data_IF_027211828307
#
_entry.id   IF_027211828307
#
_cell.length_a   1.000
_cell.length_b   1.000
_cell.length_c   1.000
_cell.angle_alpha   90.00
_cell.angle_beta   90.00
_cell.angle_gamma   90.00
#
_symmetry.space_group_name_H-M   'P 1'
#
loop_
_entity.id
_entity.type
_entity.pdbx_description
1 polymer ?
#
# COMPACT_ATOMS: atom_id res chain seq x y z
N UNK A 1 -13.41 -17.25 3.42
CA UNK A 1 -13.34 -18.59 4.23
C UNK A 1 -12.08 -18.77 5.07
N UNK A 2 -12.43 -19.02 6.60
CA UNK A 2 -11.33 -19.03 8.27
C UNK A 2 -10.91 -20.76 8.07
N UNK A 3 -9.99 -20.86 7.56
CA UNK A 3 -9.67 -22.63 7.74
C UNK A 3 -8.82 -22.43 9.24
N UNK A 4 -9.94 -23.15 10.31
CA UNK A 4 -9.33 -22.87 11.81
C UNK A 4 -8.70 -24.05 12.13
N UNK A 5 -7.78 -24.23 13.19
CA UNK A 5 -7.17 -25.39 13.26
C UNK A 5 -7.94 -26.45 14.64
N UNK A 6 -9.74 -25.92 14.45
CA UNK A 6 -10.91 -26.16 15.04
C UNK A 6 -11.75 -25.61 15.20
N UNK A 7 -13.08 -26.54 14.85
CA UNK A 7 -14.19 -25.96 14.62
C UNK A 7 -14.57 -24.93 15.81
N UNK A 8 -14.47 -24.64 17.11
CA UNK A 8 -15.07 -24.10 18.26
C UNK A 8 -14.00 -22.48 17.65
N UNK A 9 -12.69 -22.68 16.93
CA UNK A 9 -12.24 -21.56 16.74
C UNK A 9 -12.63 -20.57 15.61
N UNK A 10 -12.88 -21.76 14.81
CA UNK A 10 -13.09 -20.90 13.57
C UNK A 10 -14.72 -20.34 13.39
N UNK A 11 -15.83 -20.97 14.46
CA UNK A 11 -16.80 -20.72 14.48
C UNK A 11 -16.47 -18.99 15.05
N UNK A 12 -15.45 -18.82 16.54
CA UNK A 12 -15.75 -17.71 16.56
C UNK A 12 -15.13 -16.66 15.82
N UNK A 13 -13.92 -17.08 14.94
CA UNK A 13 -13.39 -16.04 14.17
C UNK A 13 -14.79 -15.53 12.85
N UNK A 14 -15.54 -16.38 12.55
CA UNK A 14 -16.40 -15.97 11.69
C UNK A 14 -17.15 -15.50 12.15
N UNK A 15 -18.16 -15.54 13.16
CA UNK A 15 -18.87 -14.88 13.80
C UNK A 15 -18.10 -13.34 13.99
N UNK A 16 -17.28 -13.12 14.65
CA UNK A 16 -16.69 -11.68 14.78
C UNK A 16 -16.49 -11.17 13.74
N UNK A 17 -16.22 -11.85 12.27
CA UNK A 17 -16.77 -11.19 11.07
C UNK A 17 -17.85 -11.23 10.88
N UNK A 18 -18.90 -11.81 10.79
CA UNK A 18 -20.61 -11.51 10.65
C UNK A 18 -21.16 -10.41 11.92
N UNK A 19 -20.47 -10.37 12.48
CA UNK A 19 -20.77 -9.32 13.81
C UNK A 19 -19.90 -7.85 13.46
N UNK A 20 -19.17 -7.94 12.13
CA UNK A 20 -18.37 -7.04 12.01
C UNK A 20 -17.37 -6.09 13.05
N UNK A 21 -17.11 -7.14 14.02
CA UNK A 21 -15.97 -6.76 14.95
C UNK A 21 -14.49 -6.78 14.23
N UNK A 22 -14.42 -6.92 13.12
CA UNK A 22 -12.98 -7.05 12.74
C UNK A 22 -12.65 -6.20 11.55
N UNK A 23 -11.73 -5.02 12.20
CA UNK A 23 -10.98 -4.59 11.51
C UNK A 23 -9.89 -4.96 9.79
N UNK A 24 -10.23 -4.68 8.87
CA UNK A 24 -9.46 -5.32 7.83
C UNK A 24 -9.16 -4.01 6.86
N UNK A 25 -7.64 -4.22 6.59
CA UNK A 25 -6.69 -3.41 5.95
C UNK A 25 -6.37 -3.98 5.13
N UNK A 26 -6.54 -3.26 3.46
CA UNK A 26 -5.73 -3.84 2.30
C UNK A 26 -5.05 -2.77 1.44
N UNK A 27 -4.12 -3.56 0.99
CA UNK A 27 -3.50 -2.66 -0.08
C UNK A 27 -3.94 -2.86 -1.64
N UNK A 28 -4.17 -1.93 -2.26
CA UNK A 28 -4.04 -1.47 -3.73
C UNK A 28 -3.26 -0.98 -4.64
N UNK A 29 -2.58 -1.51 -5.56
CA UNK A 29 -1.95 -0.60 -6.14
C UNK A 29 -3.17 -0.03 -7.79
N UNK A 30 -3.31 1.59 -7.81
CA UNK A 30 -4.27 1.60 -8.50
C UNK A 30 -3.75 2.38 -10.21
N UNK A 31 -4.62 2.93 -10.97
CA UNK A 31 -4.73 3.74 -11.92
C UNK A 31 -4.31 4.81 -11.89
N UNK A 32 -3.34 5.45 -12.05
CA UNK A 32 -3.14 7.36 -12.01
C UNK A 32 -2.86 7.52 -10.82
N UNK A 33 -3.02 8.88 -10.43
CA UNK A 33 -2.98 9.82 -9.05
C UNK A 33 -3.73 9.72 -8.10
N UNK A 34 -4.16 9.06 -7.44
CA UNK A 34 -5.12 9.43 -5.89
C UNK A 34 -4.73 10.13 -5.39
N UNK A 35 -5.92 10.94 -4.99
CA UNK A 35 -6.14 11.63 -4.03
C UNK A 35 -5.01 11.81 -2.91
N UNK A 36 -4.56 12.84 -2.21
CA UNK A 36 -3.63 13.05 -0.99
C UNK A 36 -4.44 12.31 0.20
N UNK A 37 -6.22 13.38 -0.06
CA UNK A 37 -6.98 12.92 1.32
C UNK A 37 -7.34 12.19 1.08
N UNK A 38 -7.77 11.61 2.78
CA UNK A 38 -8.32 10.55 2.97
C UNK A 38 -9.82 10.70 1.92
N UNK A 39 -10.40 9.38 1.22
CA UNK A 39 -11.55 9.26 1.03
C UNK A 39 -12.41 8.43 1.47
N UNK A 40 -13.57 8.60 1.95
CA UNK A 40 -14.59 7.55 2.33
C UNK A 40 -15.81 7.39 0.91
N UNK A 41 -15.60 6.56 0.58
CA UNK A 41 -17.14 6.00 -0.61
C UNK A 41 -18.27 5.43 0.58
N UNK A 42 -19.14 6.21 0.37
CA UNK A 42 -20.19 5.11 0.77
C UNK A 42 -21.33 5.10 -0.05
N UNK A 43 -21.25 3.66 -1.24
CA UNK A 43 -22.08 3.41 -2.36
C UNK A 43 -22.20 1.87 -2.38
N UNK A 44 -23.55 1.75 -2.22
CA UNK A 44 -24.58 0.71 -1.88
C UNK A 44 -23.78 -0.02 -3.15
N UNK A 45 -24.16 -1.57 -3.11
CA UNK A 45 -23.18 -3.01 -4.25
C UNK A 45 -24.20 -3.80 -4.18
N UNK A 46 -24.57 -4.28 -5.68
CA UNK A 46 -25.52 -5.61 -6.06
C UNK A 46 -24.81 -6.42 -7.07
N UNK A 47 -25.16 -7.55 -6.73
CA UNK A 47 -24.29 -8.12 -7.65
C UNK A 47 -25.36 -8.14 -9.35
N UNK A 48 -24.44 -8.05 -10.28
CA UNK A 48 -25.25 -7.68 -11.99
C UNK A 48 -24.92 -9.40 -12.57
N UNK A 49 -24.30 -9.44 -12.48
CA UNK A 49 -23.62 -11.15 -13.10
C UNK A 49 -22.61 -12.07 -12.02
N UNK A 50 -23.69 -12.97 -11.41
CA UNK A 50 -23.49 -13.99 -10.26
C UNK A 50 -22.24 -14.52 -11.42
N UNK A 51 -22.58 -15.16 -12.63
CA UNK A 51 -21.48 -16.15 -13.47
C UNK A 51 -20.27 -15.70 -13.53
N UNK A 52 -20.57 -13.84 -14.06
CA UNK A 52 -19.04 -13.46 -14.43
C UNK A 52 -18.31 -12.56 -13.25
N UNK A 53 -19.06 -12.76 -11.94
CA UNK A 53 -18.72 -12.53 -10.59
C UNK A 53 -18.73 -10.98 -10.55
N UNK A 54 -19.68 -10.08 -11.51
CA UNK A 54 -19.80 -8.72 -11.72
C UNK A 54 -20.61 -8.59 -10.67
N UNK A 55 -20.07 -7.44 -10.02
CA UNK A 55 -20.61 -6.07 -8.86
C UNK A 55 -20.92 -4.85 -9.64
N UNK A 56 -21.79 -3.90 -9.43
CA UNK A 56 -21.77 -2.68 -9.39
C UNK A 56 -22.60 -1.88 -8.39
N UNK A 57 -22.05 -0.41 -8.24
CA UNK A 57 -22.91 0.21 -7.79
C UNK A 57 -24.14 0.20 -7.97
N UNK A 58 -25.78 0.26 -7.04
CA UNK A 58 -26.86 0.05 -7.60
C UNK A 58 -27.49 1.00 -6.21
N UNK A 59 -27.93 2.01 -6.80
CA UNK A 59 -28.12 3.19 -5.31
C UNK A 59 -30.00 2.64 -5.38
N UNK A 60 -30.56 1.91 -5.68
CA UNK A 60 -31.71 1.35 -5.60
C UNK A 60 -31.59 0.29 -4.64
N UNK A 61 -31.22 -0.90 -5.28
CA UNK A 61 -31.60 -1.99 -4.65
C UNK A 61 -30.20 -2.73 -3.79
N UNK A 62 -28.78 -2.23 -4.23
CA UNK A 62 -27.75 -2.67 -3.80
C UNK A 62 -27.67 -2.53 -2.31
N UNK A 63 -26.97 -3.75 -1.63
CA UNK A 63 -26.46 -3.62 -0.20
C UNK A 63 -25.54 -2.59 -0.39
N UNK A 64 -25.85 -1.49 1.19
CA UNK A 64 -24.57 -0.82 1.75
C UNK A 64 -23.56 -1.24 2.03
N UNK A 65 -22.74 -0.64 1.48
CA UNK A 65 -21.16 -0.27 1.50
C UNK A 65 -20.40 0.83 1.42
N UNK A 66 -19.61 0.75 2.53
CA UNK A 66 -18.49 2.03 2.80
C UNK A 66 -16.86 1.38 2.87
N UNK A 67 -16.26 2.15 2.05
CA UNK A 67 -14.83 1.78 1.94
C UNK A 67 -13.96 3.10 2.37
N UNK A 68 -12.96 3.23 3.67
CA UNK A 68 -11.73 4.59 3.93
C UNK A 68 -11.37 4.42 2.71
N UNK A 69 -10.25 4.83 2.14
CA UNK A 69 -9.19 4.79 0.83
C UNK A 69 -8.00 5.90 1.25
N UNK A 70 -6.81 5.60 1.95
CA UNK A 70 -5.88 6.74 2.39
C UNK A 70 -4.57 6.45 0.93
N UNK A 71 -4.02 6.93 0.39
CA UNK A 71 -2.84 7.22 -0.75
C UNK A 71 -1.28 6.83 -0.05
N UNK A 72 -0.75 5.77 0.05
CA UNK A 72 0.37 5.73 0.90
C UNK A 72 2.22 5.81 -0.27
N UNK A 73 2.02 5.74 -1.65
CA UNK A 73 2.49 6.66 -2.59
C UNK A 73 2.12 6.72 -3.79
N UNK A 74 2.74 7.43 -4.59
CA UNK A 74 2.23 7.84 -5.77
C UNK A 74 3.46 7.53 -6.85
N UNK A 75 3.31 6.68 -7.83
CA UNK A 75 4.48 6.78 -9.02
C UNK A 75 4.22 7.08 -10.27
N UNK A 76 5.07 8.28 -10.60
CA UNK A 76 5.04 8.95 -11.45
C UNK A 76 5.28 8.36 -12.97
N UNK A 77 6.16 7.52 -12.81
CA UNK A 77 6.61 6.66 -14.11
C UNK A 77 5.80 5.57 -14.48
N UNK A 78 5.22 5.05 -13.75
CA UNK A 78 3.86 4.56 -14.05
C UNK A 78 2.63 4.56 -14.01
N UNK A 79 2.44 6.33 -13.84
CA UNK A 79 1.25 6.78 -13.96
C UNK A 79 0.27 5.81 -12.34
N UNK A 80 1.04 5.54 -11.45
CA UNK A 80 0.04 4.41 -10.27
C UNK A 80 0.12 4.91 -8.77
N UNK A 81 -1.01 4.61 -8.44
CA UNK A 81 -0.28 4.62 -6.77
C UNK A 81 -0.97 3.47 -5.80
N UNK A 82 -0.29 3.67 -4.55
CA UNK A 82 -0.50 2.49 -3.75
C UNK A 82 -1.22 3.19 -2.63
N UNK A 83 -2.37 2.21 -2.06
CA UNK A 83 -3.79 2.63 -1.71
C UNK A 83 -4.06 1.92 -0.67
N UNK A 84 -4.34 2.35 0.71
CA UNK A 84 -4.56 1.37 1.71
C UNK A 84 -6.07 1.90 2.08
N UNK A 85 -6.75 0.27 1.75
CA UNK A 85 -7.89 0.60 1.79
C UNK A 85 -8.99 -0.23 3.12
N UNK A 86 -9.58 0.19 3.59
CA UNK A 86 -9.88 -0.09 5.09
C UNK A 86 -11.99 0.00 4.66
N UNK A 87 -12.43 -1.47 4.45
CA UNK A 87 -13.74 -2.21 4.07
C UNK A 87 -14.51 -1.78 5.29
N UNK A 88 -14.90 -1.10 5.57
CA UNK A 88 -16.19 -1.37 6.98
C UNK A 88 -17.12 -1.68 6.78
N UNK A 89 -17.17 -2.69 5.85
CA UNK A 89 -18.29 -3.51 5.63
C UNK A 89 -17.47 -4.66 4.75
N UNK A 90 -18.87 -5.65 4.58
CA UNK A 90 -18.25 -6.67 3.70
C UNK A 90 -19.07 -7.07 2.56
N UNK A 91 -18.47 -6.45 1.19
CA UNK A 91 -19.10 -7.41 -0.10
C UNK A 91 -18.46 -7.62 -0.89
N UNK A 92 -19.09 -8.12 -1.31
CA UNK A 92 -18.02 -9.41 -2.32
C UNK A 92 -17.86 -8.16 -3.52
N UNK A 93 -15.92 -8.05 -4.15
CA UNK A 93 -15.30 -6.62 -4.84
C UNK A 93 -16.05 -5.77 -4.42
N UNK A 94 -15.89 -5.47 -3.04
CA UNK A 94 -16.35 -3.97 -2.48
C UNK A 94 -15.15 -2.72 -2.72
N UNK A 95 -13.63 -3.25 -2.54
CA UNK A 95 -12.68 -2.31 -2.59
C UNK A 95 -12.32 -2.09 -4.25
N UNK A 96 -12.43 -2.88 -5.22
CA UNK A 96 -12.39 -3.11 -6.50
C UNK A 96 -13.25 -2.15 -7.44
N UNK A 97 -14.96 -2.38 -7.04
CA UNK A 97 -15.72 -1.03 -7.28
C UNK A 97 -15.73 0.30 -6.88
N UNK A 98 -15.73 0.03 -5.91
CA UNK A 98 -15.38 1.77 -5.07
C UNK A 98 -14.27 2.13 -5.26
N UNK A 99 -13.05 1.89 -5.69
CA UNK A 99 -12.01 2.49 -6.58
C UNK A 99 -12.22 2.66 -8.21
N UNK A 100 -12.76 1.34 -8.33
CA UNK A 100 -13.46 2.12 -10.25
C UNK A 100 -14.42 3.23 -10.29
N UNK A 101 -15.21 3.26 -9.19
CA UNK A 101 -16.29 4.56 -9.00
C UNK A 101 -15.58 5.84 -8.81
N UNK A 102 -14.19 5.91 -8.60
CA UNK A 102 -13.47 7.01 -8.33
C UNK A 102 -12.87 7.61 -9.30
N UNK A 103 -12.45 6.10 -10.20
CA UNK A 103 -11.95 6.61 -11.71
C UNK A 103 -10.28 5.75 -11.30
N UNK A 104 -10.31 5.32 -10.22
CA UNK A 104 -9.10 4.45 -9.82
C UNK A 104 -9.06 3.12 -9.86
N UNK A 105 -9.38 2.53 -10.56
CA UNK A 105 -9.62 0.80 -10.23
C UNK A 105 -7.92 0.43 -10.78
N UNK A 106 -8.61 -0.65 -9.60
CA UNK A 106 -6.59 -2.04 -9.58
C UNK A 106 -6.32 -1.75 -10.95
N UNK A 107 -4.62 -1.50 -11.07
CA UNK A 107 -4.02 -1.25 -12.54
C UNK A 107 -4.62 -2.63 -12.86
N UNK A 108 -3.85 -4.13 -12.80
CA UNK A 108 -4.08 -5.05 -13.03
C UNK A 108 -5.29 -6.05 -12.50
N UNK A 109 -6.53 -5.43 -12.61
CA UNK A 109 -7.78 -5.66 -12.22
C UNK A 109 -8.56 -6.54 -13.97
N UNK A 110 -8.59 -7.17 -14.35
CA UNK A 110 -9.37 -7.86 -15.20
C UNK A 110 -10.70 -7.62 -15.31
N UNK A 111 -11.56 -7.57 -14.54
CA UNK A 111 -12.66 -7.43 -14.57
C UNK A 111 -12.81 -5.51 -14.56
N UNK A 112 -12.71 -5.05 -14.09
CA UNK A 112 -13.01 -3.41 -13.51
C UNK A 112 -11.86 -2.31 -14.05
N UNK A 113 -10.44 -3.34 -14.50
CA UNK A 113 -9.41 -2.28 -15.41
C UNK A 113 -8.82 -2.24 -16.86
N UNK A 114 -10.30 -2.93 -17.36
CA UNK A 114 -10.29 -3.15 -18.68
C UNK A 114 -11.00 -1.82 -19.61
N UNK A 115 -10.18 -0.96 -20.63
CA UNK A 115 -10.39 -0.12 -21.18
C UNK A 115 -11.62 -0.65 -22.68
N UNK A 116 -11.14 -2.02 -22.99
CA UNK A 116 -12.07 -2.31 -24.76
C UNK A 116 -13.62 -2.66 -23.53
N UNK A 117 -13.98 -3.09 -22.29
CA UNK A 117 -15.04 -2.87 -21.90
C UNK A 117 -15.75 -1.88 -20.84
N UNK A 118 -14.94 -0.78 -20.39
CA UNK A 118 -15.49 0.15 -19.97
C UNK A 118 -15.08 1.34 -20.94
N UNK A 119 -14.39 1.72 -21.93
CA UNK A 119 -14.07 2.58 -22.44
C UNK A 119 -12.85 3.31 -21.61
N UNK A 120 -12.24 4.58 -21.91
CA UNK A 120 -11.05 5.78 -21.11
C UNK A 120 -11.60 6.07 -19.87
N UNK A 121 -13.10 6.28 -19.42
CA UNK A 121 -13.18 6.19 -18.01
C UNK A 121 -13.31 5.24 -17.15
N UNK A 122 -12.81 4.03 -17.86
CA UNK A 122 -12.98 3.18 -16.83
C UNK A 122 -13.86 2.77 -15.71
N UNK A 123 -15.11 3.35 -16.30
CA UNK A 123 -16.26 2.52 -15.72
C UNK A 123 -16.29 4.24 -14.27
N UNK A 124 -15.64 5.02 -14.46
CA UNK A 124 -15.63 6.14 -12.65
C UNK A 124 -17.05 6.73 -13.09
N UNK A 125 -17.58 6.39 -12.02
CA UNK A 125 -19.21 7.26 -11.59
C UNK A 125 -20.43 5.96 -11.96
N UNK A 126 -19.63 4.92 -11.98
CA UNK A 126 -20.61 4.07 -12.18
C UNK A 126 -20.63 3.71 -13.90
N UNK A 127 -20.43 4.62 -14.59
CA UNK A 127 -20.35 4.44 -16.23
C UNK A 127 -20.66 3.26 -16.72
N UNK A 128 -21.14 3.42 -17.93
CA UNK A 128 -21.34 1.95 -18.24
C UNK A 128 -22.34 1.51 -18.37
N UNK A 129 -23.00 0.67 -19.82
CA UNK A 129 -24.55 -0.53 -19.75
C UNK A 129 -23.91 -1.64 -19.82
N UNK A 130 -25.13 -2.26 -18.59
CA UNK A 130 -24.79 -3.53 -18.52
C UNK A 130 -24.98 -4.47 -19.24
N UNK A 131 -25.69 -4.53 -20.06
CA UNK A 131 -26.18 -6.00 -21.26
C UNK A 131 -24.85 -5.66 -22.28
N UNK A 132 -24.23 -4.34 -22.39
CA UNK A 132 -22.86 -4.10 -22.66
C UNK A 132 -21.36 -4.68 -22.17
N UNK A 133 -21.60 -4.26 -20.98
CA UNK A 133 -20.58 -4.83 -20.13
C UNK A 133 -20.34 -6.27 -20.36
N UNK A 134 -21.71 -6.70 -19.99
CA UNK A 134 -21.85 -8.42 -19.86
C UNK A 134 -21.41 -9.14 -21.05
N UNK A 135 -21.55 -8.54 -22.11
CA UNK A 135 -21.54 -9.18 -23.83
C UNK A 135 -19.92 -9.35 -23.79
N UNK A 136 -19.34 -8.09 -23.14
CA UNK A 136 -18.02 -8.59 -23.59
C UNK A 136 -16.92 -8.84 -22.80
N UNK A 137 -17.62 -8.82 -21.69
CA UNK A 137 -16.40 -9.91 -19.86
C UNK A 137 -16.84 -10.85 -20.59
N UNK A 138 -17.93 -11.79 -20.63
CA UNK A 138 -18.23 -13.09 -21.36
C UNK A 138 -17.46 -13.50 -21.98
N UNK A 139 -17.23 -12.80 -23.40
CA UNK A 139 -15.82 -12.85 -24.47
C UNK A 139 -14.77 -13.29 -23.97
N UNK A 140 -13.91 -12.38 -22.76
CA UNK A 140 -13.08 -12.34 -22.16
C UNK A 140 -12.84 -14.08 -21.41
N UNK A 141 -11.04 -14.30 -22.01
CA UNK A 141 -11.23 -16.00 -21.66
C UNK A 141 -11.49 -17.15 -22.47
N UNK A 142 -12.58 -16.65 -23.61
CA UNK A 142 -12.79 -17.30 -24.67
C UNK A 142 -12.91 -17.02 -25.79
N UNK A 143 -13.07 -16.31 -26.58
CA UNK A 143 -12.51 -15.44 -27.84
C UNK A 143 -11.37 -14.69 -27.66
N UNK A 144 -11.17 -14.13 -26.86
CA UNK A 144 -9.57 -13.13 -26.48
C UNK A 144 -9.40 -13.22 -25.36
N UNK A 145 -7.98 -13.10 -24.75
CA UNK A 145 -7.82 -13.59 -23.95
C UNK A 145 -8.00 -11.92 -22.77
N UNK A 146 -7.55 -11.81 -21.72
CA UNK A 146 -7.50 -10.41 -21.16
C UNK A 146 -6.92 -9.70 -20.95
N UNK A 147 -7.21 -8.45 -21.30
CA UNK A 147 -6.10 -7.24 -21.04
C UNK A 147 -6.76 -6.59 -20.10
N UNK A 148 -5.76 -5.18 -19.54
CA UNK A 148 -5.87 -4.44 -18.22
C UNK A 148 -5.41 -3.37 -18.73
N UNK A 149 -5.34 -2.08 -18.12
CA UNK A 149 -4.88 -0.84 -18.08
C UNK A 149 -3.55 -1.12 -18.00
N UNK A 150 -2.64 -1.94 -17.42
CA UNK A 150 -1.61 -1.77 -16.93
C UNK A 150 -0.98 -3.18 -17.88
N UNK A 151 -1.39 -4.19 -18.23
CA UNK A 151 -1.53 -5.21 -19.46
C UNK A 151 -2.18 -5.56 -20.34
N UNK A 152 -1.72 -4.63 -21.17
CA UNK A 152 -2.28 -4.75 -22.34
C UNK A 152 -2.32 -5.70 -23.71
N UNK A 153 -1.44 -6.59 -23.34
CA UNK A 153 -1.35 -7.98 -24.27
C UNK A 153 -2.71 -8.66 -24.24
N UNK A 154 -2.68 -9.06 -24.85
CA UNK A 154 -3.99 -10.29 -25.01
C UNK A 154 -3.12 -11.72 -25.01
N UNK A 155 -1.85 -12.20 -24.03
CA UNK A 155 -1.43 -13.33 -23.92
C UNK A 155 -1.85 -14.19 -22.91
N UNK A 156 -3.07 -13.61 -22.30
CA UNK A 156 -3.46 -15.05 -21.31
C UNK A 156 -4.38 -16.13 -21.14
N UNK A 157 -5.19 -16.57 -20.08
CA UNK A 157 -5.72 -17.76 -21.05
C UNK A 157 -6.75 -17.68 -22.03
N UNK A 158 -7.24 -18.83 -23.09
CA UNK A 158 -8.19 -18.34 -23.66
C UNK A 158 -8.50 -20.15 -23.82
N UNK A 159 -10.08 -20.24 -24.78
CA UNK A 159 -10.02 -21.62 -24.94
C UNK A 159 -9.05 -21.97 -26.05
N UNK A 160 -8.76 -22.78 -25.96
CA UNK A 160 -7.88 -23.68 -26.94
C UNK A 160 -8.66 -24.15 -28.19
N UNK A 161 -9.93 -24.39 -28.02
CA UNK A 161 -10.80 -25.16 -29.31
C UNK A 161 -10.50 -26.54 -28.90
N UNK A 162 -9.56 -27.00 -28.30
CA UNK A 162 -9.32 -28.65 -27.71
C UNK A 162 -10.90 -29.36 -26.94
N UNK A 163 -11.16 -30.36 -26.87
CA UNK A 163 -11.86 -31.22 -25.46
C UNK A 163 -10.77 -31.92 -24.92
N UNK A 164 -11.31 -32.15 -23.57
CA UNK A 164 -10.59 -33.02 -22.62
C UNK A 164 -10.85 -34.58 -22.83
N UNK A 165 -10.16 -35.45 -22.88
CA UNK A 165 -10.42 -36.80 -24.02
C UNK A 165 -11.21 -37.69 -22.80
N UNK A 166 -11.10 -36.95 -21.02
CA UNK A 166 -12.26 -38.12 -20.30
C UNK A 166 -13.08 -37.60 -19.98
N UNK A 167 -13.36 -36.34 -20.00
CA UNK A 167 -14.99 -35.54 -19.77
C UNK A 167 -15.86 -34.39 -20.99
N UNK A 168 -15.21 -34.57 -22.25
CA UNK A 168 -15.34 -33.95 -23.07
C UNK A 168 -15.81 -32.11 -22.94
N UNK A 169 -14.98 -31.87 -21.02
CA UNK A 169 -15.18 -30.36 -21.21
C UNK A 169 -14.17 -29.67 -22.23
N UNK A 170 -14.47 -28.63 -22.52
CA UNK A 170 -13.32 -27.39 -23.50
C UNK A 170 -11.95 -27.14 -22.71
N UNK A 171 -11.15 -27.10 -22.90
CA UNK A 171 -9.64 -26.79 -22.57
C UNK A 171 -9.37 -25.51 -22.86
N UNK A 172 -8.64 -24.71 -21.46
CA UNK A 172 -7.61 -23.11 -22.26
C UNK A 172 -6.65 -23.63 -22.08
N UNK A 173 -6.04 -22.70 -22.58
CA UNK A 173 -4.36 -22.36 -22.84
C UNK A 173 -4.06 -22.57 -21.76
N UNK A 174 -2.42 -22.56 -21.30
CA UNK A 174 -1.91 -22.31 -19.97
C UNK A 174 -2.22 -20.66 -19.68
N UNK A 175 -2.83 -20.27 -18.52
CA UNK A 175 -2.75 -18.82 -17.78
C UNK A 175 -1.76 -18.14 -17.66
N UNK A 176 -1.70 -17.01 -18.34
CA UNK A 176 -0.61 -15.71 -18.37
C UNK A 176 -0.31 -15.66 -16.63
N UNK A 177 0.98 -14.98 -16.48
CA UNK A 177 1.20 -14.54 -15.20
C UNK A 177 0.09 -13.17 -14.57
N UNK A 178 -0.20 -12.88 -15.50
CA UNK A 178 -1.31 -11.53 -15.43
C UNK A 178 -2.67 -12.12 -14.66
N UNK A 179 -2.98 -13.25 -15.53
CA UNK A 179 -4.03 -14.07 -15.23
C UNK A 179 -4.48 -14.22 -13.69
N UNK A 180 -3.03 -14.53 -12.89
CA UNK A 180 -3.18 -15.26 -11.86
C UNK A 180 -2.85 -14.39 -10.74
N UNK A 181 -2.68 -12.85 -11.04
CA UNK A 181 -2.49 -12.01 -9.94
C UNK A 181 -3.38 -10.62 -9.86
N UNK A 182 -3.49 -10.78 -8.76
CA UNK A 182 -4.20 -9.01 -8.55
C UNK A 182 -3.78 -8.23 -7.22
N UNK A 183 -3.48 -6.81 -7.87
CA UNK A 183 -2.61 -5.87 -6.96
C UNK A 183 -4.03 -5.61 -6.10
N UNK A 184 -4.23 -6.77 -5.29
CA UNK A 184 -5.14 -6.45 -3.82
C UNK A 184 -4.95 -7.38 -2.84
N UNK A 185 -3.80 -6.94 -1.83
CA UNK A 185 -3.71 -7.59 -0.73
C UNK A 185 -4.06 -7.61 0.25
N UNK A 186 -4.51 -8.45 0.67
CA UNK A 186 -4.97 -8.69 2.37
C UNK A 186 -3.87 -8.50 3.29
N UNK A 187 -3.50 -6.80 4.19
CA UNK A 187 -2.84 -6.64 4.64
C UNK A 187 -2.64 -6.98 6.23
N UNK A 188 -3.97 -6.71 6.86
CA UNK A 188 -4.01 -6.71 8.39
C UNK A 188 -5.53 -6.62 8.58
N UNK A 189 -5.54 -7.61 9.46
CA UNK A 189 -6.74 -8.12 10.14
C UNK A 189 -6.77 -8.26 11.95
N UNK A 190 -7.81 -7.07 12.32
CA UNK A 190 -7.86 -7.02 13.43
C UNK A 190 -9.02 -7.15 14.44
N UNK A 191 -9.35 -7.87 15.36
CA UNK A 191 -10.37 -7.36 16.55
C UNK A 191 -10.68 -6.34 16.93
N UNK A 192 -11.67 -5.86 17.32
CA UNK A 192 -11.64 -4.46 17.36
C UNK A 192 -12.00 -4.38 19.14
N UNK A 193 -11.65 -5.89 19.87
CA UNK A 193 -11.38 -5.73 21.28
C UNK A 193 -9.90 -6.10 21.58
N UNK A 194 -9.45 -5.81 20.51
CA UNK A 194 -7.67 -5.87 20.70
C UNK A 194 -7.49 -7.78 21.25
N UNK A 195 -8.23 -8.52 21.35
CA UNK A 195 -7.73 -9.74 21.13
C UNK A 195 -7.27 -10.74 20.68
N UNK A 196 -6.86 -10.38 19.25
CA UNK A 196 -5.71 -10.69 18.20
C UNK A 196 -5.41 -9.73 17.04
N UNK A 197 -4.67 -9.98 16.74
CA UNK A 197 -3.94 -9.00 15.49
C UNK A 197 -3.32 -9.87 14.31
N UNK A 198 -3.57 -9.82 13.30
CA UNK A 198 -2.66 -10.22 12.15
C UNK A 198 -2.48 -9.64 11.26
N UNK A 199 -1.01 -9.44 10.53
CA UNK A 199 -0.24 -8.38 9.53
C UNK A 199 0.56 -9.51 9.00
N UNK A 200 0.35 -8.82 7.64
CA UNK A 200 1.51 -9.39 7.11
C UNK A 200 2.64 -8.25 6.20
N UNK A 201 3.72 -8.36 5.57
CA UNK A 201 4.36 -7.56 5.41
C UNK A 201 3.97 -7.01 3.95
N UNK A 202 4.05 -5.76 3.38
CA UNK A 202 3.40 -5.58 2.19
C UNK A 202 3.80 -6.08 0.84
N UNK A 203 2.88 -6.51 -0.31
CA UNK A 203 3.59 -7.10 -1.18
C UNK A 203 5.22 -6.28 -2.02
N UNK A 204 5.60 -6.83 -2.64
CA UNK A 204 6.73 -6.41 -3.49
C UNK A 204 6.18 -5.26 -4.52
N UNK A 205 5.15 -5.68 -5.28
CA UNK A 205 4.56 -4.98 -6.48
C UNK A 205 4.10 -3.43 -5.34
N UNK A 206 4.08 -3.18 -4.64
CA UNK A 206 3.89 -1.82 -3.78
C UNK A 206 4.86 -1.39 -3.61
N UNK A 207 6.13 -1.97 -3.13
CA UNK A 207 7.41 -1.20 -2.71
C UNK A 207 8.07 -1.19 -3.95
N UNK A 208 8.25 -1.56 -4.65
CA UNK A 208 9.23 -1.58 -5.82
C UNK A 208 9.73 0.06 -6.70
N UNK A 209 8.74 1.16 -6.60
CA UNK A 209 8.60 2.22 -6.64
C UNK A 209 9.62 2.88 -6.00
N UNK A 210 9.14 2.43 -4.66
CA UNK A 210 9.46 3.21 -3.88
C UNK A 210 11.18 2.61 -3.17
N UNK A 211 11.42 1.76 -3.40
CA UNK A 211 12.76 1.32 -3.24
C UNK A 211 14.01 2.26 -3.58
N UNK A 212 13.60 2.63 -4.78
CA UNK A 212 14.99 3.78 -5.15
C UNK A 212 15.07 4.80 -4.42
N UNK A 213 13.68 5.55 -3.03
CA UNK A 213 14.49 6.51 -2.16
C UNK A 213 14.94 5.66 -0.49
N UNK A 214 14.35 4.71 -0.35
CA UNK A 214 15.80 3.80 -0.02
C UNK A 214 16.76 3.84 0.49
N UNK A 215 17.12 3.16 -1.40
CA UNK A 215 18.58 2.71 -1.56
C UNK A 215 18.86 4.23 -1.51
N UNK A 216 18.67 5.21 -1.98
CA UNK A 216 19.23 6.93 -1.82
C UNK A 216 19.42 6.93 -0.08
N UNK A 217 18.49 6.32 1.12
CA UNK A 217 18.61 6.58 2.15
C UNK A 217 19.95 5.85 2.85
N UNK A 218 19.90 4.80 2.70
CA UNK A 218 21.24 4.00 2.82
C UNK A 218 22.79 4.51 2.16
N UNK A 219 22.58 4.96 0.52
CA UNK A 219 23.75 6.18 0.55
C UNK A 219 24.05 6.84 0.67
N UNK A 220 22.95 8.15 1.94
CA UNK A 220 23.16 9.21 2.62
C UNK A 220 23.65 8.73 3.82
N UNK A 221 23.07 7.31 4.57
CA UNK A 221 23.68 7.11 5.63
C UNK A 221 25.41 6.75 5.78
N UNK A 222 25.66 5.67 4.42
CA UNK A 222 27.09 5.56 3.98
C UNK A 222 28.42 6.90 4.23
N UNK A 223 27.77 7.73 3.91
CA UNK A 223 28.43 9.24 4.09
C UNK A 223 29.11 9.35 5.79
N UNK A 224 28.23 9.14 6.43
CA UNK A 224 28.49 9.46 7.96
C UNK A 224 29.93 8.78 8.24
N UNK A 225 30.60 8.29 7.81
CA UNK A 225 32.13 7.84 8.14
C UNK A 225 31.92 7.23 8.99
N UNK A 226 33.08 6.57 9.96
CA UNK A 226 33.02 5.54 11.13
C UNK A 226 32.83 6.36 12.39
N UNK A 227 32.00 5.54 13.47
CA UNK A 227 31.87 6.56 14.82
C UNK A 227 31.67 5.79 16.05
N UNK A 228 31.62 5.90 17.15
CA UNK A 228 31.24 5.37 18.45
C UNK A 228 30.17 5.97 19.16
N UNK A 229 29.65 6.49 18.64
CA UNK A 229 28.74 7.65 19.50
C UNK A 229 27.11 7.93 19.00
N UNK A 230 27.15 7.60 17.60
CA UNK A 230 25.32 7.55 17.17
C UNK A 230 25.74 6.55 16.05
N UNK A 231 24.29 6.37 15.63
CA UNK A 231 24.21 5.91 14.09
C UNK A 231 24.29 6.13 13.20
N UNK A 232 24.66 5.52 12.23
CA UNK A 232 24.85 6.20 10.83
C UNK A 232 23.55 6.35 10.10
N UNK A 233 22.46 7.18 10.33
CA UNK A 233 21.26 7.39 9.50
C UNK A 233 21.25 8.19 8.27
N UNK A 234 20.72 7.59 7.29
CA UNK A 234 19.94 8.40 6.54
C UNK A 234 18.47 9.15 6.04
N UNK A 235 18.43 10.14 5.63
CA UNK A 235 16.93 10.42 5.28
C UNK A 235 16.29 10.84 4.18
N UNK A 236 15.44 10.66 3.42
CA UNK A 236 14.91 11.30 1.85
C UNK A 236 13.71 11.86 2.25
N UNK A 237 13.16 13.24 1.61
CA UNK A 237 11.90 13.35 2.22
C UNK A 237 11.01 13.20 0.32
N UNK A 238 10.10 13.32 0.16
CA UNK A 238 9.57 12.82 -0.91
C UNK A 238 8.33 13.23 -1.36
N UNK A 239 7.57 13.76 -2.02
CA UNK A 239 6.61 14.43 -2.04
C UNK A 239 6.12 14.44 -3.82
N UNK A 240 4.99 13.21 -4.49
CA UNK A 240 4.60 13.20 -5.70
C UNK A 240 5.58 12.28 -6.41
N UNK A 241 6.64 11.77 -5.95
CA UNK A 241 7.68 11.08 -6.66
C UNK A 241 8.84 11.68 -6.72
N UNK A 242 8.75 13.34 -6.27
CA UNK A 242 9.67 14.16 -6.33
C UNK A 242 11.15 14.33 -4.79
N UNK A 243 11.79 14.52 -4.77
CA UNK A 243 13.03 14.72 -3.69
C UNK A 243 12.49 16.11 -3.16
N UNK A 244 12.14 16.33 -2.13
CA UNK A 244 11.84 17.60 -1.10
C UNK A 244 13.33 17.93 -0.78
N UNK A 245 13.82 16.97 0.18
CA UNK A 245 15.39 16.80 0.38
C UNK A 245 15.63 15.95 1.26
N UNK A 246 17.16 15.75 1.42
CA UNK A 246 17.59 14.41 1.96
C UNK A 246 18.77 14.90 2.88
N UNK A 247 19.41 13.75 3.88
CA UNK A 247 19.76 14.28 5.15
C UNK A 247 20.66 13.08 5.28
N UNK A 248 21.46 13.21 6.29
CA UNK A 248 22.54 12.31 6.46
C UNK A 248 22.81 12.68 8.60
N UNK A 249 23.11 11.59 8.96
CA UNK A 249 23.42 12.05 10.89
C UNK A 249 24.86 12.70 10.35
N UNK A 250 24.75 13.48 11.76
CA UNK A 250 25.62 14.50 11.73
C UNK A 250 26.31 15.60 10.37
N UNK A 251 25.24 15.65 9.58
CA UNK A 251 25.39 16.67 7.90
C UNK A 251 25.69 18.00 8.31
N UNK A 252 24.32 18.62 9.59
CA UNK A 252 24.43 20.01 9.62
C UNK A 252 25.05 19.80 11.65
N UNK A 253 25.70 20.99 11.61
CA UNK A 253 26.40 21.09 12.94
C UNK A 253 25.68 20.69 14.15
N UNK A 254 26.36 20.45 14.98
CA UNK A 254 25.62 19.81 16.51
C UNK A 254 25.59 18.26 16.17
N UNK A 255 24.87 17.88 17.23
CA UNK A 255 24.20 16.57 17.93
C UNK A 255 22.74 15.96 16.56
N UNK A 256 23.06 16.44 15.19
CA UNK A 256 21.79 15.87 14.43
C UNK A 256 21.32 14.70 13.73
N UNK A 257 20.21 14.26 13.90
CA UNK A 257 19.58 12.82 12.89
C UNK A 257 19.69 13.51 11.89
N UNK A 258 19.58 12.49 10.68
CA UNK A 258 19.27 12.48 9.51
C UNK A 258 18.06 13.10 9.53
N UNK A 259 16.68 12.87 9.69
CA UNK A 259 14.71 13.10 9.26
C UNK A 259 15.55 14.57 9.91
N UNK A 260 16.32 15.44 10.94
CA UNK A 260 16.08 16.47 11.21
C UNK A 260 17.16 17.60 10.13
N UNK A 261 18.32 16.57 9.71
CA UNK A 261 19.13 17.17 8.52
C UNK A 261 17.86 17.75 7.57
N UNK A 262 17.36 16.76 6.76
CA UNK A 262 16.56 16.12 5.77
C UNK A 262 15.62 17.57 5.67
N UNK A 263 14.57 18.07 7.58
CA UNK A 263 13.56 18.93 7.66
C UNK A 263 14.44 20.31 7.40
N UNK A 264 15.45 20.10 8.35
CA UNK A 264 16.06 21.73 8.62
C UNK A 264 16.82 22.41 7.44
N UNK A 265 17.43 21.14 5.97
CA UNK A 265 17.84 21.93 4.84
C UNK A 265 16.64 22.15 3.98
N UNK A 266 15.19 21.48 3.83
CA UNK A 266 14.60 21.76 3.14
C UNK A 266 14.06 23.07 3.97
N UNK A 267 13.30 23.65 4.88
CA UNK A 267 13.23 24.87 5.40
C UNK A 267 14.09 25.79 5.72
N UNK A 268 15.24 25.58 5.46
CA UNK A 268 16.06 26.83 5.07
C UNK A 268 16.57 26.78 3.91
N UNK A 269 15.98 26.09 2.76
CA UNK A 269 15.89 26.73 0.86
C UNK A 269 14.60 27.21 0.93
N UNK A 270 13.38 26.80 1.20
CA UNK A 270 12.15 27.07 1.09
C UNK A 270 11.87 28.07 2.07
N UNK A 271 12.30 28.56 3.05
CA UNK A 271 11.85 29.43 3.94
C UNK A 271 10.50 29.01 4.63
N UNK A 272 9.97 27.73 4.74
CA UNK A 272 8.80 27.26 4.66
C UNK A 272 9.40 26.56 6.51
N UNK A 273 8.33 26.47 7.09
CA UNK A 273 8.37 25.62 8.10
C UNK A 273 7.38 23.98 8.50
N UNK A 274 7.29 23.58 7.57
CA UNK A 274 6.47 22.93 6.85
C UNK A 274 6.37 22.01 5.76
N UNK A 275 6.35 20.90 5.49
CA UNK A 275 6.29 20.21 3.62
C UNK A 275 4.39 19.96 3.47
N UNK A 276 4.86 19.79 2.19
CA UNK A 276 3.37 19.79 1.40
C UNK A 276 2.55 18.40 1.96
N UNK A 277 1.40 18.72 2.37
CA UNK A 277 0.49 17.75 2.65
C UNK A 277 0.69 16.18 2.12
N UNK A 278 1.07 15.24 2.54
CA UNK A 278 1.19 14.15 1.64
C UNK A 278 2.54 13.50 1.76
N UNK A 279 3.55 14.40 2.16
CA UNK A 279 5.08 14.35 2.25
C UNK A 279 5.23 12.71 3.05
N UNK A 280 6.28 12.19 2.33
CA UNK A 280 6.71 10.76 2.62
C UNK A 280 8.38 10.83 3.25
N UNK A 281 8.90 10.33 4.36
CA UNK A 281 10.17 9.99 4.96
C UNK A 281 10.25 9.10 4.86
N UNK A 282 11.73 8.67 4.00
CA UNK A 282 12.27 7.17 3.86
C UNK A 282 13.71 7.54 4.90
N UNK A 283 13.63 6.70 5.60
CA UNK A 283 14.82 6.76 7.23
C UNK A 283 15.21 4.76 7.10
N UNK A 284 16.28 5.08 6.53
CA UNK A 284 17.31 3.48 6.96
C UNK A 284 17.07 3.23 8.27
N UNK A 285 17.20 4.36 9.49
CA UNK A 285 16.70 3.32 11.05
C UNK A 285 15.55 3.79 11.35
N UNK A 286 14.76 3.39 11.88
CA UNK A 286 13.40 3.67 12.70
C UNK A 286 14.09 4.92 13.33
N UNK A 287 12.91 6.40 13.45
CA UNK A 287 12.53 7.48 13.83
C UNK A 287 13.20 7.47 15.49
N UNK A 288 14.24 7.95 16.24
CA UNK A 288 13.80 7.58 17.77
C UNK A 288 12.55 8.18 17.62
N UNK A 289 12.00 8.02 19.41
CA UNK A 289 11.21 8.19 19.82
C UNK A 289 11.32 8.85 21.02
N UNK A 290 12.92 9.16 21.40
CA UNK A 290 13.70 9.36 22.74
C UNK A 290 15.13 10.07 22.33
N UNK A 291 15.43 10.93 22.95
CA UNK A 291 17.08 11.72 22.61
C UNK A 291 17.55 11.82 24.04
N UNK A 292 18.45 10.89 24.37
CA UNK A 292 19.44 11.36 25.34
C UNK A 292 20.04 12.82 25.47
N UNK A 293 20.33 13.33 24.51
CA UNK A 293 20.48 14.77 24.27
C UNK A 293 19.86 15.65 24.78
N UNK A 294 18.57 15.27 25.10
CA UNK A 294 17.52 16.35 25.43
C UNK A 294 16.82 17.15 23.63
N UNK A 295 17.50 16.74 22.35
CA UNK A 295 16.62 17.56 21.56
C UNK A 295 15.40 16.99 20.90
N UNK A 296 14.39 17.51 20.21
CA UNK A 296 13.37 17.20 20.25
C UNK A 296 13.37 15.52 19.13
N UNK A 297 12.38 14.72 19.78
CA UNK A 297 12.92 13.73 18.58
C UNK A 297 12.52 13.49 17.09
N UNK A 298 12.92 12.50 16.36
CA UNK A 298 12.49 12.38 15.18
C UNK A 298 11.16 12.07 14.95
N UNK A 299 10.04 11.53 15.78
CA UNK A 299 9.16 11.06 15.57
C UNK A 299 8.64 12.36 15.72
N UNK A 300 8.98 13.19 17.10
CA UNK A 300 8.19 14.53 17.06
C UNK A 300 8.11 15.57 16.01
N UNK A 301 9.27 15.67 15.26
CA UNK A 301 9.59 16.29 14.17
C UNK A 301 8.81 15.60 13.27
N UNK A 302 8.60 14.87 12.60
CA UNK A 302 7.89 13.99 11.99
C UNK A 302 6.14 14.50 11.95
N UNK A 303 5.67 14.46 12.78
CA UNK A 303 4.57 14.83 14.09
C UNK A 303 4.26 16.39 13.58
N UNK A 304 4.48 17.10 13.72
CA UNK A 304 5.27 18.43 13.53
C UNK A 304 5.14 19.11 12.12
N UNK A 305 4.93 17.92 11.22
CA UNK A 305 5.05 18.03 9.65
C UNK A 305 3.66 17.39 9.15
N UNK A 306 3.26 18.02 7.56
CA UNK A 306 2.30 17.15 7.13
C UNK A 306 2.92 16.11 6.34
N UNK A 307 4.48 15.24 7.16
CA UNK A 307 4.14 13.98 6.54
C UNK A 307 3.06 13.00 6.76
N UNK A 308 2.95 11.97 5.86
CA UNK A 308 1.80 11.15 6.65
C UNK A 308 2.35 9.53 6.33
N UNK A 309 3.28 9.62 5.95
CA UNK A 309 3.78 8.18 5.96
C UNK A 309 5.47 8.13 6.02
N UNK A 310 5.94 7.28 7.03
CA UNK A 310 7.36 6.92 7.66
C UNK A 310 7.59 5.63 6.84
N UNK A 311 8.63 5.17 5.92
CA UNK A 311 8.92 4.48 5.35
C UNK A 311 10.15 4.01 5.97
N UNK A 312 10.46 2.65 6.77
CA UNK A 312 11.80 2.80 7.39
C UNK A 312 12.53 1.05 7.23
N UNK A 313 14.08 1.47 6.91
CA UNK A 313 15.03 0.21 6.30
C UNK A 313 15.57 -1.02 7.52
N UNK A 314 15.52 -0.16 8.80
CA UNK A 314 15.33 -1.29 9.66
C UNK A 314 14.85 -0.85 11.01
N UNK A 315 14.19 -1.75 11.81
CA UNK A 315 13.65 -1.16 13.47
C UNK A 315 14.87 -1.35 13.83
N UNK A 316 15.01 -0.29 15.06
CA UNK A 316 15.93 -0.20 15.99
C UNK A 316 16.46 -0.83 16.74
N UNK A 317 17.40 -1.69 17.07
CA UNK A 317 17.47 -2.33 17.85
C UNK A 317 17.98 -2.26 19.19
N UNK A 318 17.04 -3.32 20.35
CA UNK A 318 16.79 -2.95 21.56
C UNK A 318 17.80 -2.60 22.64
N UNK A 319 18.88 -2.80 21.73
CA UNK A 319 20.21 -1.98 22.63
C UNK A 319 20.62 -1.08 22.87
N UNK A 320 19.70 0.00 22.79
CA UNK A 320 19.97 1.41 23.08
C UNK A 320 18.88 1.97 23.67
N UNK A 321 17.87 1.73 23.11
CA UNK A 321 16.10 2.22 23.44
C UNK A 321 15.20 0.52 24.03
N UNK A 322 14.81 0.39 25.03
CA UNK A 322 14.30 -0.46 25.69
C UNK A 322 12.65 -0.78 25.38
N UNK A 323 12.07 0.63 24.83
CA UNK A 323 10.97 1.23 24.79
C UNK A 323 10.62 1.72 23.69
N UNK A 324 11.31 1.68 22.92
CA UNK A 324 10.99 2.27 21.87
C UNK A 324 9.12 2.38 20.99
N UNK A 325 8.89 3.24 21.28
CA UNK A 325 7.23 3.51 21.06
C UNK A 325 7.14 4.72 19.70
N UNK A 326 8.05 4.10 18.41
CA UNK A 326 7.76 5.27 17.78
C UNK A 326 6.56 4.63 16.42
N UNK A 327 6.49 3.60 16.10
CA UNK A 327 5.23 2.84 15.26
C UNK A 327 4.23 3.33 16.16
N UNK A 328 3.59 3.14 17.51
CA UNK A 328 2.73 3.17 18.03
C UNK A 328 2.09 4.86 18.01
N UNK A 329 3.13 5.84 18.50
CA UNK A 329 3.15 7.13 18.28
C UNK A 329 2.90 7.79 16.87
N UNK A 330 3.71 7.06 16.12
CA UNK A 330 3.45 7.75 14.66
C UNK A 330 1.82 7.27 13.82
N UNK A 331 1.42 6.25 14.46
CA UNK A 331 0.20 5.75 14.06
C UNK A 331 -1.02 5.97 14.37
N UNK A 332 -0.87 6.38 16.02
CA UNK A 332 -1.74 7.06 16.52
C UNK A 332 -1.86 8.78 16.06
N UNK A 333 -1.65 9.12 15.62
CA UNK A 333 -1.55 10.13 14.97
C UNK A 333 -2.14 10.20 13.67
N UNK A 334 -1.78 9.15 12.87
CA UNK A 334 -2.17 8.87 11.89
C UNK A 334 -1.25 8.61 10.51
N UNK A 335 0.37 8.82 10.99
CA UNK A 335 1.04 8.87 10.32
C UNK A 335 1.13 7.29 10.25
N UNK A 336 1.20 6.72 8.62
CA UNK A 336 1.47 5.40 8.19
C UNK A 336 3.05 4.89 8.75
N UNK A 337 3.51 3.74 9.39
CA UNK A 337 4.59 3.39 9.76
C UNK A 337 4.83 2.17 8.77
N UNK A 338 5.96 1.95 7.47
CA UNK A 338 6.05 1.03 6.42
C UNK A 338 7.43 0.75 6.69
N UNK A 339 7.67 -0.66 7.36
CA UNK A 339 9.06 -1.40 7.30
C UNK A 339 8.96 -2.03 5.73
N UNK A 340 10.16 -1.64 5.11
CA UNK A 340 10.47 -2.19 3.64
C UNK A 340 11.28 -3.48 4.00
N UNK A 341 11.51 -4.36 3.70
CA UNK A 341 12.15 -5.74 3.96
C UNK A 341 13.04 -5.29 3.11
N UNK A 342 13.80 -6.34 3.53
CA UNK A 342 15.01 -6.59 2.67
C UNK A 342 16.36 -5.57 2.57
N UNK A 343 16.30 -4.57 3.48
CA UNK A 343 17.26 -3.77 3.66
C UNK A 343 18.22 -3.61 5.15
N UNK A 344 17.43 -4.70 5.75
CA UNK A 344 17.56 -4.82 7.92
C UNK A 344 19.20 -5.20 7.71
N UNK A 345 19.73 -6.20 7.16
CA UNK A 345 21.05 -6.21 7.57
C UNK A 345 22.08 -5.06 7.05
N UNK A 346 21.70 -4.72 5.76
CA UNK A 346 22.57 -3.27 5.37
C UNK A 346 22.66 -1.98 5.85
N UNK A 347 21.18 -1.82 6.54
CA UNK A 347 20.63 -0.67 7.39
C UNK A 347 21.65 -0.61 9.27
N UNK A 348 21.65 -2.05 9.40
CA UNK A 348 22.40 -2.04 10.36
C UNK A 348 23.92 -2.15 10.82
N UNK A 349 24.65 -2.64 9.54
CA UNK A 349 26.06 -2.89 9.46
C UNK A 349 26.58 -1.41 9.07
N UNK A 350 25.89 -0.51 8.06
CA UNK A 350 26.49 0.92 8.08
C UNK A 350 25.84 1.75 9.53
N UNK A 351 24.70 1.44 10.05
CA UNK A 351 24.28 2.12 10.86
C UNK A 351 25.44 2.04 12.43
N UNK A 352 25.54 0.58 12.77
CA UNK A 352 26.86 0.35 13.88
C UNK A 352 28.49 0.46 13.10
N UNK A 353 28.41 1.02 11.94
CA UNK A 353 29.77 1.37 11.57
C UNK A 353 30.67 2.17 12.62
N UNK A 354 31.98 1.43 13.00
CA UNK A 354 32.82 1.92 14.29
C UNK A 354 32.13 1.74 15.44
N UNK A 355 31.20 1.18 16.03
CA UNK A 355 30.92 0.16 17.09
C UNK A 355 31.34 -0.96 17.76
N UNK A 356 31.86 -1.13 18.73
CA UNK A 356 32.63 -2.59 19.00
C UNK A 356 31.14 -3.68 19.09
N UNK A 357 31.85 -4.70 18.11
CA UNK A 357 30.25 -5.87 18.20
C UNK A 357 29.97 -6.37 19.88
#
# INVERSE_FOLDING_TARGET
MFLGKNAKGADKFVQQIRDRTVKKEYIARVVGKFPVQNITVDKPLSTISPKLGLNRVDDIDGKSATTEFKRISYDKESNTSVVKCLPLTGRTHQIRVHLQYLGHPIANDPIYSNETVWGPSLGKNNEGDNDFIIAQLDRIGKDKAVSTWIHKQEDGEVLSGEKCSICNTDLYTDPGPNDLELWLHAYKYEASDKSWSYKTDFPAWALSSVNKYMELAIELAEKCGETTTQFNVGAVLVYDGEILGTGHTRELEGNTHAEQCALEKYFTRTGERNVPYGTKIYTSMEPCSFRLSGNLPCVERILQTNITTCFVGVVEPGDFVKDNTSVQTLESKGVEYIHIPGYEEKCLEIAKRGHES
#
